data_IF_707455521603
#
_entry.id   IF_707455521603
#
_cell.length_a   1.000
_cell.length_b   1.000
_cell.length_c   1.000
_cell.angle_alpha   90.00
_cell.angle_beta   90.00
_cell.angle_gamma   90.00
#
_symmetry.space_group_name_H-M   'P 1'
#
loop_
_entity.id
_entity.type
_entity.pdbx_description
1 polymer ?
#
# COMPACT_ATOMS: atom_id res chain seq x y z
N UNK A 1 -25.50 2.53 -15.94
CA UNK A 1 -24.75 3.84 -15.44
C UNK A 1 -24.45 3.49 -13.43
N UNK A 2 -23.46 3.52 -13.37
CA UNK A 2 -22.81 3.57 -11.66
C UNK A 2 -23.60 4.80 -11.22
N UNK A 3 -23.70 3.89 -10.16
CA UNK A 3 -24.39 4.47 -8.94
C UNK A 3 -23.61 5.70 -8.29
N UNK A 4 -22.57 5.06 -8.16
CA UNK A 4 -21.19 6.66 -7.50
C UNK A 4 -21.72 7.38 -8.02
N UNK A 5 -22.00 7.04 -9.50
CA UNK A 5 -21.83 9.35 -10.23
C UNK A 5 -23.46 9.66 -9.62
N UNK A 6 -24.40 9.19 -9.32
CA UNK A 6 -25.73 9.22 -8.41
C UNK A 6 -25.45 9.86 -7.12
N UNK A 7 -24.62 9.05 -6.40
CA UNK A 7 -24.39 9.54 -5.37
C UNK A 7 -22.97 10.79 -5.04
N UNK A 8 -22.21 11.00 -5.80
CA UNK A 8 -21.45 12.16 -6.21
C UNK A 8 -22.16 13.34 -7.13
N UNK A 9 -23.37 13.12 -7.74
CA UNK A 9 -23.82 13.92 -8.59
C UNK A 9 -23.42 13.66 -9.89
N UNK A 10 -22.34 14.77 -10.41
CA UNK A 10 -22.04 14.18 -11.89
C UNK A 10 -20.83 13.80 -11.84
N UNK A 11 -20.27 13.37 -10.83
CA UNK A 11 -19.00 12.95 -10.54
C UNK A 11 -18.77 11.39 -11.37
N UNK A 12 -17.92 11.60 -12.29
CA UNK A 12 -17.81 9.71 -12.80
C UNK A 12 -16.63 9.24 -12.45
N UNK A 13 -16.69 7.96 -11.58
CA UNK A 13 -15.31 7.75 -11.58
C UNK A 13 -14.57 6.55 -12.18
N UNK A 14 -13.46 7.09 -12.30
CA UNK A 14 -12.46 6.03 -13.69
C UNK A 14 -12.34 5.32 -12.95
N UNK A 15 -13.25 3.80 -13.16
CA UNK A 15 -12.71 2.57 -12.59
C UNK A 15 -10.74 1.97 -12.42
N UNK A 16 -10.59 2.03 -13.58
CA UNK A 16 -9.18 1.92 -14.20
C UNK A 16 -8.27 2.55 -13.20
N UNK A 17 -8.53 3.94 -13.13
CA UNK A 17 -7.46 5.18 -11.70
C UNK A 17 -8.16 4.50 -10.58
N UNK A 18 -9.18 3.84 -10.37
CA UNK A 18 -8.97 3.44 -8.30
C UNK A 18 -8.51 2.30 -8.87
N UNK A 19 -8.61 1.03 -9.34
CA UNK A 19 -8.06 -0.18 -9.26
C UNK A 19 -6.59 0.33 -9.20
N UNK A 20 -5.73 0.93 -10.23
CA UNK A 20 -4.06 1.17 -10.16
C UNK A 20 -3.96 2.27 -9.00
N UNK A 21 -4.83 3.02 -8.17
CA UNK A 21 -4.71 3.45 -6.62
C UNK A 21 -4.27 2.31 -5.86
N UNK A 22 -5.56 1.56 -5.87
CA UNK A 22 -5.60 0.36 -4.69
C UNK A 22 -4.38 -0.50 -5.05
N UNK A 23 -3.74 -0.58 -6.54
CA UNK A 23 -2.64 -1.32 -6.64
C UNK A 23 -1.73 -0.87 -5.93
N UNK A 24 -1.50 0.25 -5.80
CA UNK A 24 -0.33 1.25 -5.59
C UNK A 24 0.01 0.88 -4.14
N UNK A 25 -1.06 1.29 -3.22
CA UNK A 25 -1.54 0.77 -2.03
C UNK A 25 -0.69 -0.15 -1.64
N UNK A 26 -1.30 -0.97 -2.20
CA UNK A 26 -0.92 -2.64 -1.49
C UNK A 26 0.59 -3.07 -2.14
N UNK A 27 1.17 -2.01 -2.68
CA UNK A 27 2.43 -2.43 -3.25
C UNK A 27 3.21 -1.65 -2.01
N UNK A 28 2.78 -0.52 -1.93
CA UNK A 28 3.41 0.49 -0.73
C UNK A 28 3.54 -0.22 0.71
N UNK A 29 2.50 -0.75 0.85
CA UNK A 29 2.13 -1.65 2.24
C UNK A 29 3.39 -3.00 2.29
N UNK A 30 2.80 -3.49 1.15
CA UNK A 30 3.87 -4.85 0.90
C UNK A 30 5.35 -4.73 1.20
N UNK A 31 5.71 -3.58 0.50
CA UNK A 31 6.81 -3.63 0.19
C UNK A 31 7.62 -2.81 1.59
N UNK A 32 7.00 -1.67 2.53
CA UNK A 32 6.99 -1.34 3.61
C UNK A 32 7.27 -2.63 4.62
N UNK A 33 6.08 -3.29 4.72
CA UNK A 33 5.99 -4.39 5.63
C UNK A 33 7.74 -6.07 5.62
N UNK A 34 7.87 -5.79 4.07
CA UNK A 34 9.14 -6.26 4.05
C UNK A 34 10.29 -5.75 4.22
N UNK A 35 10.28 -4.47 4.39
CA UNK A 35 11.52 -3.75 4.27
C UNK A 35 11.56 -3.33 5.98
N UNK A 36 10.50 -3.15 6.70
CA UNK A 36 10.65 -2.56 8.04
C UNK A 36 10.34 -3.76 9.23
N UNK A 37 9.62 -4.60 9.01
CA UNK A 37 9.15 -6.10 9.63
C UNK A 37 10.28 -7.01 9.49
N UNK A 38 10.75 -7.19 8.30
CA UNK A 38 11.48 -8.50 7.96
C UNK A 38 12.71 -8.11 7.45
N UNK A 39 12.82 -6.74 7.40
CA UNK A 39 14.44 -6.29 7.48
C UNK A 39 14.87 -6.85 6.01
N UNK A 40 14.01 -6.74 5.00
CA UNK A 40 14.52 -7.79 3.78
C UNK A 40 14.30 -6.81 2.36
N UNK A 41 14.06 -6.77 1.32
CA UNK A 41 13.71 -5.91 0.64
C UNK A 41 14.34 -6.65 -0.69
N UNK A 42 12.85 -6.93 -1.43
CA UNK A 42 12.75 -7.58 -3.30
C UNK A 42 12.68 -6.38 -4.40
N UNK A 43 12.93 -5.21 -4.02
CA UNK A 43 12.43 -4.60 -5.13
C UNK A 43 13.69 -3.34 -4.56
N UNK A 44 14.84 -2.74 -5.40
CA UNK A 44 15.83 -1.69 -5.45
C UNK A 44 14.81 -0.47 -4.92
N UNK A 45 15.35 0.62 -4.26
CA UNK A 45 15.17 2.07 -3.65
C UNK A 45 14.07 2.73 -4.33
N UNK A 46 14.70 2.56 -5.30
CA UNK A 46 14.08 3.76 -6.77
C UNK A 46 12.47 3.16 -7.24
N UNK A 47 12.77 1.96 -7.16
CA UNK A 47 11.41 1.60 -7.70
C UNK A 47 10.12 1.58 -6.38
N UNK A 48 10.46 1.46 -5.24
CA UNK A 48 9.89 1.78 -3.93
C UNK A 48 9.39 3.18 -3.98
N UNK A 49 10.69 4.48 -4.56
CA UNK A 49 10.13 5.43 -4.31
C UNK A 49 9.12 5.51 -5.29
N UNK A 50 9.69 5.25 -6.48
CA UNK A 50 8.70 5.04 -7.69
C UNK A 50 7.28 4.84 -7.77
N UNK A 51 7.11 3.91 -7.00
CA UNK A 51 5.91 3.54 -6.96
C UNK A 51 4.76 4.45 -5.84
N UNK A 52 5.75 5.20 -5.20
CA UNK A 52 5.37 6.48 -3.78
C UNK A 52 4.73 7.46 -4.86
N UNK A 53 5.65 8.06 -5.78
CA UNK A 53 5.54 8.73 -6.24
C UNK A 53 4.08 8.84 -7.12
N UNK A 54 4.12 7.53 -7.69
CA UNK A 54 2.95 7.15 -8.66
C UNK A 54 1.80 7.89 -7.81
N UNK A 55 1.23 7.20 -6.76
CA UNK A 55 0.42 7.26 -5.81
C UNK A 55 0.07 8.83 -5.55
N UNK A 56 1.50 9.27 -5.28
CA UNK A 56 0.91 11.04 -4.99
C UNK A 56 0.56 11.72 -6.18
N UNK A 57 1.11 11.25 -7.17
CA UNK A 57 0.82 12.11 -8.34
C UNK A 57 -1.00 11.57 -8.75
N UNK A 58 -1.42 10.25 -8.74
CA UNK A 58 -2.29 9.51 -8.89
C UNK A 58 -3.74 10.07 -7.87
N UNK A 59 -3.17 10.47 -6.83
CA UNK A 59 -4.01 10.98 -6.21
C UNK A 59 -4.23 12.54 -6.11
N UNK A 60 -3.30 13.24 -6.60
CA UNK A 60 -3.58 14.43 -6.75
C UNK A 60 -4.31 15.29 -7.97
N UNK A 61 -4.28 13.85 -9.07
CA UNK A 61 -5.14 14.18 -10.41
C UNK A 61 -6.82 13.70 -10.23
N UNK A 62 -6.24 12.81 -9.41
CA UNK A 62 -7.89 12.13 -9.51
C UNK A 62 -7.79 11.33 -7.60
N UNK A 63 -8.59 12.81 -7.36
CA UNK A 63 -9.03 13.27 -6.07
C UNK A 63 -10.32 11.94 -5.43
N UNK A 64 -10.75 12.11 -6.44
CA UNK A 64 -12.14 11.33 -5.80
C UNK A 64 -12.15 9.76 -5.98
N UNK A 65 -11.47 9.56 -6.91
CA UNK A 65 -11.22 7.67 -7.25
C UNK A 65 -9.87 7.74 -5.78
N UNK A 66 -9.02 8.35 -5.26
CA UNK A 66 -8.10 8.39 -4.35
C UNK A 66 -9.14 8.00 -2.60
N UNK A 67 -10.32 9.19 -2.75
CA UNK A 67 -11.14 9.16 -1.73
C UNK A 67 -11.86 7.94 -1.09
N UNK A 68 -12.10 7.22 -2.64
CA UNK A 68 -12.70 5.98 -2.36
C UNK A 68 -11.91 4.70 -2.82
N UNK A 69 -10.82 5.24 -2.54
CA UNK A 69 -9.78 3.70 -2.62
C UNK A 69 -10.00 2.97 -1.01
N UNK A 70 -9.65 1.66 -1.39
CA UNK A 70 -9.41 0.80 -0.07
C UNK A 70 -8.94 1.61 1.32
N UNK A 71 -7.62 1.47 1.00
CA UNK A 71 -6.84 2.43 2.16
C UNK A 71 -6.89 3.84 2.30
N UNK A 72 -7.97 3.90 1.14
CA UNK A 72 -7.63 5.40 1.95
C UNK A 72 -7.58 6.34 3.23
N UNK A 73 -7.90 5.95 4.19
CA UNK A 73 -7.74 6.98 5.73
C UNK A 73 -6.33 6.52 6.09
N UNK A 74 -5.84 5.21 5.68
CA UNK A 74 -4.19 4.76 5.99
C UNK A 74 -3.60 5.78 4.90
N UNK A 75 -3.85 6.10 4.28
CA UNK A 75 -2.67 7.19 2.99
C UNK A 75 -2.91 8.63 2.80
N UNK A 76 -3.95 8.81 3.66
CA UNK A 76 -4.56 10.41 3.38
C UNK A 76 -3.23 11.07 4.09
N UNK A 77 -2.48 10.49 5.55
CA UNK A 77 -1.78 11.60 5.49
C UNK A 77 0.29 11.30 5.07
N UNK A 78 0.09 10.10 4.49
CA UNK A 78 0.89 10.06 3.79
C UNK A 78 0.98 10.49 2.22
N UNK A 79 -0.13 10.79 1.84
CA UNK A 79 -0.32 11.43 0.76
C UNK A 79 -0.06 13.39 0.77
N UNK A 80 -0.63 13.75 2.16
CA UNK A 80 -0.55 14.91 2.43
C UNK A 80 0.94 15.26 3.29
N UNK A 81 1.40 14.85 3.49
CA UNK A 81 2.94 15.03 3.99
C UNK A 81 4.52 15.40 3.06
N UNK A 82 4.96 16.48 3.37
CA UNK A 82 5.94 16.58 2.81
C UNK A 82 6.96 16.10 2.42
N UNK A 83 6.78 14.97 3.49
CA UNK A 83 8.05 13.51 3.63
C UNK A 83 7.75 12.38 3.79
N UNK A 84 6.52 12.06 3.08
CA UNK A 84 5.86 10.38 2.55
C UNK A 84 7.21 9.31 2.99
N UNK A 85 6.53 8.91 4.05
CA UNK A 85 7.31 7.61 4.82
C UNK A 85 6.31 6.68 5.02
N UNK A 86 7.22 5.23 4.48
CA UNK A 86 5.84 3.91 4.53
C UNK A 86 6.34 3.70 5.98
N UNK A 87 7.45 4.00 6.38
CA UNK A 87 7.14 3.67 7.67
C UNK A 87 6.13 4.16 9.30
N UNK A 88 5.53 4.99 8.76
CA UNK A 88 3.94 5.26 9.43
C UNK A 88 3.03 4.32 9.02
N UNK A 89 2.57 3.75 8.01
CA UNK A 89 1.96 3.15 7.65
C UNK A 89 1.77 2.10 8.14
N UNK A 90 0.28 1.49 8.25
CA UNK A 90 -0.31 0.40 8.96
C UNK A 90 0.08 -0.84 8.41
N UNK A 91 1.38 -0.82 7.86
CA UNK A 91 1.75 -2.57 7.29
C UNK A 91 1.93 -3.74 8.11
N UNK A 92 1.97 -3.65 9.04
CA UNK A 92 2.23 -4.47 10.15
C UNK A 92 0.46 -5.62 10.30
N UNK A 93 0.06 -5.60 9.98
CA UNK A 93 -1.46 -6.04 10.15
C UNK A 93 -0.98 -8.10 9.60
N UNK A 94 -2.68 -8.57 10.08
CA UNK A 94 -1.99 -10.39 9.35
C UNK A 94 -1.61 -10.17 8.17
N UNK A 95 -2.86 -10.20 7.70
CA UNK A 95 -2.47 -9.73 5.78
C UNK A 95 -1.48 -9.52 5.79
N UNK A 96 -0.87 -8.64 5.45
CA UNK A 96 0.34 -8.05 5.06
C UNK A 96 1.53 -8.66 5.56
N UNK A 97 1.51 -9.30 6.62
CA UNK A 97 2.83 -10.36 6.87
C UNK A 97 2.73 -11.54 6.59
N UNK A 98 1.37 -12.23 6.18
CA UNK A 98 1.14 -13.05 5.41
C UNK A 98 1.65 -12.87 4.03
N UNK A 99 0.96 -12.08 3.21
CA UNK A 99 1.59 -11.74 1.98
C UNK A 99 3.19 -11.63 2.04
N UNK A 100 3.70 -10.83 2.70
CA UNK A 100 4.83 -10.58 2.81
C UNK A 100 5.84 -12.01 2.87
N UNK A 101 5.77 -12.89 3.70
CA UNK A 101 6.32 -14.22 4.32
C UNK A 101 5.71 -15.44 2.88
N UNK A 102 4.65 -15.10 2.63
CA UNK A 102 4.39 -15.94 1.08
C UNK A 102 5.82 -15.45 0.23
N UNK A 103 5.59 -13.98 -0.44
CA UNK A 103 6.16 -14.22 -0.95
C UNK A 103 8.01 -13.60 -1.07
N UNK A 104 8.28 -13.31 -0.20
CA UNK A 104 9.85 -13.96 0.56
C UNK A 104 9.96 -15.33 0.39
N UNK A 105 9.34 -16.18 0.46
CA UNK A 105 9.44 -17.53 0.31
C UNK A 105 9.71 -17.84 -1.20
N UNK A 106 8.33 -17.37 -1.90
CA UNK A 106 8.86 -17.05 -3.58
C UNK A 106 10.02 -17.04 -3.86
N UNK A 107 10.91 -15.65 -3.37
CA UNK A 107 11.98 -15.66 -3.61
C UNK A 107 13.47 -16.19 -3.02
N UNK A 108 13.30 -17.12 -2.56
CA UNK A 108 13.66 -18.05 -1.23
C UNK A 108 14.80 -17.84 -0.26
N UNK A 109 13.74 -16.66 0.32
CA UNK A 109 13.94 -16.27 1.42
C UNK A 109 13.66 -17.33 2.94
N UNK A 110 14.53 -17.69 3.59
CA UNK A 110 14.38 -18.07 5.20
C UNK A 110 13.35 -17.46 5.92
N UNK A 111 12.26 -17.63 6.10
CA UNK A 111 11.25 -16.95 7.29
C UNK A 111 10.89 -17.72 8.32
N UNK A 112 11.72 -18.50 8.45
CA UNK A 112 11.49 -19.53 9.68
C UNK A 112 12.00 -18.55 10.68
N UNK A 113 12.23 -17.80 11.05
CA UNK A 113 13.15 -17.56 12.17
C UNK A 113 11.84 -16.19 12.81
N UNK A 114 10.60 -16.00 11.69
CA UNK A 114 9.88 -15.01 12.14
C UNK A 114 8.06 -15.42 12.68
N UNK A 115 8.72 -16.68 12.11
CA UNK A 115 6.84 -18.08 12.66
C UNK A 115 6.86 -17.91 14.05
N UNK A 116 7.68 -17.95 14.72
CA UNK A 116 7.70 -18.38 16.49
C UNK A 116 7.92 -16.81 17.29
N UNK A 117 8.17 -16.21 16.72
CA UNK A 117 8.25 -14.74 16.97
C UNK A 117 6.80 -13.73 17.24
N UNK A 118 6.20 -13.93 17.78
CA UNK A 118 4.72 -13.23 17.84
C UNK A 118 5.08 -11.92 18.20
N UNK A 119 6.03 -11.47 18.49
CA UNK A 119 6.49 -9.71 18.81
C UNK A 119 6.55 -9.26 17.45
N UNK A 120 6.80 -9.81 16.15
CA UNK A 120 6.63 -9.17 14.67
C UNK A 120 5.56 -9.13 14.49
N UNK A 121 4.52 -10.08 14.83
CA UNK A 121 3.41 -9.40 14.06
C UNK A 121 2.38 -8.45 15.33
N UNK A 122 2.06 -7.11 14.61
CA UNK A 122 1.60 -6.24 15.33
C UNK A 122 0.10 -6.35 15.09
N UNK A 123 -1.12 -6.01 15.83
CA UNK A 123 -2.35 -6.14 16.03
C UNK A 123 -2.67 -4.42 15.60
#
# INVERSE_FOLDING_TARGET
MNWFSFWKGDVIMNQEILDLINRRENQILLHSCIYYKFNDNLIEDWQYDSIGKDLLELAKDYPDEFEASYHYEEFIDYVNSETPSGFNLRYSTVENVSKAMHLLRLYGRNTTKFINDDSQIRK
#
